data_IF_970396726149
#
_entry.id   IF_970396726149
#
_cell.length_a   1.000
_cell.length_b   1.000
_cell.length_c   1.000
_cell.angle_alpha   90.00
_cell.angle_beta   90.00
_cell.angle_gamma   90.00
#
_symmetry.space_group_name_H-M   'P 1'
#
loop_
_entity.id
_entity.type
_entity.pdbx_description
1 polymer ?
#
# COMPACT_ATOMS: atom_id res chain seq x y z
N UNK A 1 -4.70 20.85 -20.93
CA UNK A 1 -6.42 20.82 -20.28
C UNK A 1 -6.45 19.73 -19.13
N UNK A 2 -7.23 20.56 -18.32
CA UNK A 2 -7.49 20.06 -16.93
C UNK A 2 -8.92 19.23 -16.76
N UNK A 3 -9.41 18.92 -17.96
CA UNK A 3 -10.73 18.37 -18.07
C UNK A 3 -10.88 16.93 -17.10
N UNK A 4 -11.79 16.90 -16.26
CA UNK A 4 -12.31 16.28 -15.64
C UNK A 4 -12.96 15.35 -16.98
N UNK A 5 -12.42 14.11 -16.44
CA UNK A 5 -12.48 12.74 -17.06
C UNK A 5 -13.67 12.01 -16.38
N UNK A 6 -14.10 11.60 -15.62
CA UNK A 6 -14.79 11.16 -14.31
C UNK A 6 -14.90 11.69 -12.97
N UNK A 7 -16.10 11.44 -12.61
CA UNK A 7 -16.64 12.08 -11.28
C UNK A 7 -17.06 10.58 -10.68
N UNK A 8 -16.07 10.02 -9.43
CA UNK A 8 -16.56 9.06 -8.72
C UNK A 8 -16.91 9.15 -7.17
N UNK A 9 -17.94 9.16 -6.51
CA UNK A 9 -18.07 9.34 -4.67
C UNK A 9 -18.32 8.11 -3.98
N UNK A 10 -17.96 7.09 -4.13
CA UNK A 10 -18.64 5.74 -3.54
C UNK A 10 -18.85 5.78 -2.11
N UNK A 11 -17.54 7.20 -1.46
CA UNK A 11 -17.29 7.13 -0.51
C UNK A 11 -17.40 8.40 0.41
N UNK A 12 -17.53 7.91 1.80
CA UNK A 12 -18.31 9.60 2.51
C UNK A 12 -16.55 10.08 3.35
N UNK A 13 -15.82 9.24 3.67
CA UNK A 13 -14.51 9.38 4.41
C UNK A 13 -13.48 9.55 3.73
N UNK A 14 -12.85 10.29 4.36
CA UNK A 14 -10.97 10.44 3.38
C UNK A 14 -10.56 9.68 2.65
N UNK A 15 -10.32 9.84 1.62
CA UNK A 15 -9.32 9.15 0.92
C UNK A 15 -7.50 9.69 0.88
N UNK A 16 -6.92 8.41 1.45
CA UNK A 16 -5.80 8.70 1.42
C UNK A 16 -4.46 8.33 0.77
N UNK A 17 -4.56 7.44 -0.05
CA UNK A 17 -4.07 6.58 -0.99
C UNK A 17 -4.71 6.37 -2.07
N UNK A 18 -3.89 6.46 -3.56
CA UNK A 18 -4.23 6.33 -4.68
C UNK A 18 -2.87 5.25 -5.66
N UNK A 19 -3.28 4.25 -5.91
CA UNK A 19 -2.00 3.62 -7.03
C UNK A 19 -3.24 2.90 -8.25
N UNK A 20 -2.60 3.03 -9.47
CA UNK A 20 -2.79 2.15 -10.39
C UNK A 20 -2.02 0.46 -10.27
N UNK A 21 -2.43 -0.39 -10.49
CA UNK A 21 -2.05 -1.77 -10.99
C UNK A 21 -0.73 -1.64 -11.88
N UNK A 22 0.30 -2.14 -11.83
CA UNK A 22 1.27 -1.97 -12.99
C UNK A 22 0.88 -1.90 -14.58
N UNK A 23 0.33 -3.43 -14.61
CA UNK A 23 -0.12 -3.25 -16.03
C UNK A 23 -1.30 -1.91 -15.93
N UNK A 24 -1.84 -1.17 -15.49
CA UNK A 24 -2.92 -0.06 -15.74
C UNK A 24 -4.24 -0.71 -15.53
N UNK A 25 -4.38 -1.70 -15.32
CA UNK A 25 -5.88 -2.59 -15.80
C UNK A 25 -7.03 -2.46 -14.83
N UNK A 26 -6.66 -1.79 -13.24
CA UNK A 26 -7.05 -1.20 -11.90
C UNK A 26 -6.37 -0.26 -11.05
N UNK A 27 -7.64 0.44 -10.49
CA UNK A 27 -7.15 1.37 -9.66
C UNK A 27 -7.42 1.34 -8.16
N UNK A 28 -6.12 1.02 -7.52
CA UNK A 28 -6.98 0.74 -5.59
C UNK A 28 -6.83 2.03 -5.07
N UNK A 29 -7.93 2.63 -4.52
CA UNK A 29 -8.31 3.61 -3.53
C UNK A 29 -8.44 3.20 -2.18
N UNK A 30 -7.38 3.85 -1.15
CA UNK A 30 -7.28 3.54 0.22
C UNK A 30 -8.54 4.75 0.87
N UNK A 31 -9.30 4.06 1.71
CA UNK A 31 -10.02 5.07 2.38
C UNK A 31 -10.25 5.20 3.68
N UNK A 32 -10.50 6.11 4.48
CA UNK A 32 -10.57 6.35 6.21
C UNK A 32 -11.52 5.52 6.92
N UNK A 33 -12.37 4.89 5.88
CA UNK A 33 -12.95 3.92 6.58
C UNK A 33 -13.02 2.14 6.42
N UNK A 34 -11.19 2.11 6.36
CA UNK A 34 -10.69 0.92 6.52
C UNK A 34 -10.88 0.16 5.49
N UNK A 35 -11.75 0.67 4.41
CA UNK A 35 -11.79 -0.32 3.23
C UNK A 35 -10.38 0.14 1.95
N UNK A 36 -10.45 -0.84 1.04
CA UNK A 36 -9.86 -0.64 -0.48
C UNK A 36 -10.35 -0.70 -1.55
N UNK A 37 -11.26 0.38 -2.60
CA UNK A 37 -11.85 -0.25 -3.43
C UNK A 37 -11.27 -0.29 -4.48
N UNK A 38 -11.18 -1.29 -5.49
CA UNK A 38 -11.10 -1.44 -6.74
C UNK A 38 -11.72 -1.39 -8.01
N UNK A 39 -11.24 -0.16 -9.00
CA UNK A 39 -11.55 0.34 -10.03
C UNK A 39 -11.40 -0.27 -10.64
N UNK A 40 -11.89 -1.03 -11.73
CA UNK A 40 -11.76 -1.31 -12.85
C UNK A 40 -11.73 -0.07 -14.52
N UNK A 41 -10.29 0.38 -14.86
CA UNK A 41 -9.85 1.50 -15.75
C UNK A 41 -10.70 1.40 -17.17
N UNK A 42 -10.47 0.19 -17.49
CA UNK A 42 -11.22 0.32 -18.88
C UNK A 42 -12.53 0.24 -18.81
N UNK A 43 -13.55 0.36 -17.58
CA UNK A 43 -15.01 -0.01 -17.43
C UNK A 43 -15.41 1.14 -17.13
N UNK A 44 -14.39 2.41 -17.58
CA UNK A 44 -15.15 3.41 -17.31
C UNK A 44 -14.71 4.04 -15.62
N UNK A 45 -13.80 3.25 -14.77
CA UNK A 45 -13.52 3.06 -13.37
C UNK A 45 -14.66 2.62 -12.58
N UNK A 46 -15.30 1.61 -12.97
CA UNK A 46 -16.55 1.06 -12.67
C UNK A 46 -15.75 -0.02 -11.45
N UNK A 47 -16.27 0.44 -10.11
CA UNK A 47 -15.87 -0.86 -8.96
C UNK A 47 -16.20 -2.01 -9.24
N UNK A 48 -15.13 -2.47 -9.06
CA UNK A 48 -15.27 -4.63 -9.41
C UNK A 48 -14.69 -4.84 -7.99
N UNK A 49 -14.17 -4.51 -7.28
CA UNK A 49 -14.03 -5.32 -5.93
C UNK A 49 -13.68 -4.53 -4.53
N UNK A 50 -13.57 -4.84 -3.74
CA UNK A 50 -13.77 -3.94 -2.36
C UNK A 50 -12.79 -5.17 -1.41
N UNK A 51 -11.19 -4.77 -1.08
CA UNK A 51 -10.72 -4.74 0.28
C UNK A 51 -11.22 -4.71 1.53
N UNK A 52 -11.76 -5.71 2.11
CA UNK A 52 -12.32 -5.83 3.72
C UNK A 52 -11.18 -6.42 4.63
N UNK A 53 -11.12 -5.81 5.81
CA UNK A 53 -10.86 -6.65 6.89
C UNK A 53 -9.75 -6.00 7.25
N UNK A 54 -9.33 -4.41 7.46
CA UNK A 54 -8.10 -3.48 8.33
C UNK A 54 -9.43 -3.03 9.01
N UNK A 55 -8.89 -2.79 10.46
CA UNK A 55 -9.13 -2.15 11.10
C UNK A 55 -9.25 -0.68 11.61
N UNK A 56 -8.31 -0.23 11.10
CA UNK A 56 -8.04 1.35 10.94
C UNK A 56 -8.28 1.53 9.58
N UNK A 57 -8.14 2.84 9.17
CA UNK A 57 -8.45 3.96 8.02
C UNK A 57 -6.67 3.28 7.41
N UNK A 58 -6.76 3.24 5.92
CA UNK A 58 -5.50 2.41 5.36
C UNK A 58 -4.68 3.89 4.98
N UNK A 59 -3.11 3.38 5.32
CA UNK A 59 -1.97 4.43 5.02
C UNK A 59 -1.39 4.35 4.21
N UNK A 60 -1.17 2.96 3.59
CA UNK A 60 0.21 2.99 2.52
C UNK A 60 -0.78 1.47 1.78
N UNK A 61 -0.11 1.64 0.56
CA UNK A 61 -0.83 0.48 -0.36
C UNK A 61 0.57 0.12 -1.64
N UNK A 62 0.43 -1.26 -1.74
CA UNK A 62 1.92 -1.42 -3.11
C UNK A 62 0.68 -2.45 -3.93
N UNK A 63 1.22 -2.56 -5.03
CA UNK A 63 0.82 -3.14 -5.84
C UNK A 63 2.03 -4.59 -6.29
N UNK A 64 1.52 -5.83 -6.47
CA UNK A 64 2.30 -7.01 -6.86
C UNK A 64 3.11 -6.62 -8.64
N UNK A 65 4.06 -6.79 -8.77
CA UNK A 65 4.82 -6.78 -9.89
C UNK A 65 3.27 -7.48 -11.34
N UNK A 66 2.89 -8.24 -11.19
CA UNK A 66 1.97 -9.13 -11.57
C UNK A 66 0.75 -8.65 -11.58
N UNK A 67 0.25 -7.39 -11.25
CA UNK A 67 -1.01 -6.79 -10.90
C UNK A 67 -1.87 -8.01 -9.71
N UNK A 68 -1.85 -8.99 -9.42
CA UNK A 68 -2.45 -10.00 -8.92
C UNK A 68 -2.47 -10.13 -7.42
N UNK A 69 -1.63 -8.90 -6.66
CA UNK A 69 -2.05 -8.94 -5.39
C UNK A 69 -2.20 -7.37 -4.89
N UNK A 70 -2.60 -7.50 -4.01
CA UNK A 70 -2.34 -5.87 -2.98
C UNK A 70 -1.66 -6.19 -1.61
N UNK A 71 -0.44 -5.35 -1.65
CA UNK A 71 -0.59 -5.44 0.26
C UNK A 71 -1.47 -3.90 0.63
N UNK A 72 -1.80 -3.71 1.81
CA UNK A 72 -1.98 -2.29 2.34
C UNK A 72 -1.13 -2.39 3.86
N UNK A 73 -1.51 -1.08 4.30
CA UNK A 73 -1.08 -1.04 6.11
C UNK A 73 -2.04 -0.27 6.58
N UNK A 74 -2.48 -0.18 7.58
CA UNK A 74 -3.88 -0.06 8.57
C UNK A 74 -3.11 0.88 9.62
N UNK A 75 -4.27 1.98 10.13
CA UNK A 75 -3.53 3.31 11.04
C UNK A 75 -3.25 2.35 12.38
N UNK A 76 -3.00 1.26 12.45
CA UNK A 76 -2.90 0.11 13.60
C UNK A 76 -1.54 -0.36 13.28
N UNK A 77 -0.74 -0.19 12.23
CA UNK A 77 0.64 -0.93 11.76
C UNK A 77 0.35 -2.22 11.33
N UNK A 78 -0.88 -3.16 10.96
CA UNK A 78 -0.92 -3.87 10.61
C UNK A 78 -1.08 -4.19 9.26
N UNK A 79 -0.70 -4.94 8.56
CA UNK A 79 -0.22 -5.25 7.09
C UNK A 79 -0.90 -6.37 6.46
N UNK A 80 -2.05 -6.20 5.36
CA UNK A 80 -3.11 -7.22 4.90
C UNK A 80 -2.27 -7.07 3.44
N UNK A 81 -2.92 -8.63 3.21
CA UNK A 81 -2.75 -8.84 1.54
C UNK A 81 -3.79 -9.10 1.01
N UNK A 82 -3.86 -9.00 -0.17
CA UNK A 82 -5.37 -9.31 -0.85
C UNK A 82 -5.28 -9.70 -2.36
N UNK A 83 -5.75 -10.58 -2.88
CA UNK A 83 -5.90 -11.28 -4.21
C UNK A 83 -6.80 -10.63 -5.12
N UNK A 84 -6.35 -9.76 -6.60
CA UNK A 84 -6.81 -9.42 -7.29
C UNK A 84 -7.29 -9.64 -8.17
N UNK A 85 -8.91 -9.28 -9.04
CA UNK A 85 -9.49 -8.45 -8.98
C UNK A 85 -10.38 -8.03 -7.46
N UNK A 86 -10.62 -9.54 -7.02
CA UNK A 86 -12.07 -9.91 -6.46
C UNK A 86 -11.68 -9.30 -4.90
N UNK A 87 -10.36 -8.67 -4.43
CA UNK A 87 -10.43 -8.23 -3.06
C UNK A 87 -9.92 -8.98 -1.98
N UNK A 88 -10.14 -10.35 -2.23
CA UNK A 88 -10.36 -11.38 -1.23
C UNK A 88 -8.86 -11.56 -0.36
N UNK A 89 -8.92 -11.31 0.84
CA UNK A 89 -7.79 -11.50 1.96
C UNK A 89 -7.15 -13.07 1.24
N UNK A 90 -5.51 -12.70 1.84
CA UNK A 90 -4.23 -13.37 1.67
C UNK A 90 -3.61 -14.13 2.82
N UNK A 91 -3.85 -14.68 3.56
CA UNK A 91 -3.46 -15.05 4.85
C UNK A 91 -2.50 -16.48 4.77
N UNK A 92 -2.29 -17.07 3.40
CA UNK A 92 -1.25 -18.02 3.07
C UNK A 92 0.06 -17.31 3.52
N UNK A 93 0.59 -18.01 4.35
CA UNK A 93 2.74 -17.39 3.99
C UNK A 93 3.28 -17.23 2.89
N UNK A 94 3.51 -19.50 2.50
CA UNK A 94 3.71 -19.53 1.30
C UNK A 94 3.45 -19.11 0.45
N UNK A 95 1.89 -18.25 -0.17
CA UNK A 95 1.71 -17.28 -1.42
C UNK A 95 2.15 -16.21 -1.02
N UNK A 96 2.33 -15.26 -0.16
CA UNK A 96 2.72 -14.03 0.27
C UNK A 96 3.91 -13.90 -0.30
N UNK A 97 4.97 -15.11 0.52
CA UNK A 97 6.57 -14.71 0.11
C UNK A 97 6.60 -15.47 -1.28
N UNK A 98 6.15 -15.92 -2.07
CA UNK A 98 6.08 -15.80 -3.43
C UNK A 98 5.93 -14.57 -4.67
N UNK A 99 5.29 -13.43 -3.88
CA UNK A 99 5.10 -12.95 -4.32
C UNK A 99 6.06 -10.98 -4.49
N UNK A 100 6.40 -11.03 -5.71
CA UNK A 100 7.14 -9.57 -6.18
C UNK A 100 6.63 -8.47 -5.97
N UNK A 101 6.91 -7.38 -5.74
CA UNK A 101 6.39 -6.31 -5.24
C UNK A 101 6.73 -5.27 -6.58
N UNK A 102 5.56 -4.54 -6.80
CA UNK A 102 6.18 -3.26 -7.94
C UNK A 102 6.82 -2.07 -7.54
N UNK A 103 6.19 -1.99 -6.21
CA UNK A 103 6.67 -1.03 -5.24
C UNK A 103 7.12 -0.92 -3.62
N UNK A 104 7.83 -0.73 -3.06
CA UNK A 104 7.63 -0.41 -2.13
C UNK A 104 7.40 0.66 -0.77
N UNK A 105 6.11 1.30 -0.75
CA UNK A 105 5.69 2.61 0.05
C UNK A 105 5.19 1.91 1.46
N UNK A 106 5.05 0.91 1.51
CA UNK A 106 4.60 0.11 2.68
C UNK A 106 5.70 0.64 3.96
N UNK A 107 5.50 1.17 5.37
CA UNK A 107 5.87 1.41 6.38
C UNK A 107 5.93 0.21 7.21
N UNK A 108 4.76 -0.76 7.47
CA UNK A 108 5.24 -1.98 8.04
C UNK A 108 4.76 -3.06 7.25
N UNK A 109 5.88 -3.50 7.54
CA UNK A 109 6.33 -5.47 6.72
C UNK A 109 7.51 -5.86 7.46
N UNK A 110 7.89 -7.02 7.02
CA UNK A 110 8.86 -8.01 7.50
C UNK A 110 10.36 -7.83 7.02
N UNK A 111 10.10 -6.94 5.67
CA UNK A 111 11.29 -6.85 4.91
C UNK A 111 11.77 -4.98 4.97
N UNK A 112 11.13 -4.31 6.11
CA UNK A 112 11.27 -3.08 6.37
C UNK A 112 11.06 -2.66 8.15
N UNK A 113 10.89 -3.72 8.67
CA UNK A 113 10.94 -3.64 10.06
C UNK A 113 12.08 -3.24 10.66
N UNK A 114 13.39 -2.61 10.23
CA UNK A 114 14.44 -2.30 10.93
C UNK A 114 14.18 -0.48 10.65
N UNK A 115 13.69 -0.04 9.79
CA UNK A 115 13.43 1.45 9.72
C UNK A 115 13.45 2.36 10.99
N UNK A 116 12.71 1.19 11.87
CA UNK A 116 12.01 2.09 13.17
C UNK A 116 12.92 1.77 14.27
N UNK A 117 13.32 3.24 14.54
CA UNK A 117 13.99 3.41 15.63
C UNK A 117 13.45 2.25 16.97
N UNK A 118 14.62 2.52 18.10
CA UNK A 118 14.54 2.15 19.61
C UNK A 118 12.86 3.24 20.13
N UNK A 119 12.31 2.92 20.59
CA UNK A 119 11.28 3.89 21.16
C UNK A 119 10.12 4.63 20.67
N UNK A 120 10.18 4.19 19.15
CA UNK A 120 9.54 4.72 18.62
C UNK A 120 8.11 4.73 18.14
N UNK A 121 6.85 5.50 17.97
CA UNK A 121 5.40 5.24 18.08
C UNK A 121 5.19 4.57 16.75
N UNK A 122 4.21 3.92 16.04
CA UNK A 122 3.72 3.14 14.99
C UNK A 122 3.12 4.21 13.81
N UNK A 123 3.62 5.30 14.03
CA UNK A 123 2.99 6.86 13.16
C UNK A 123 4.11 8.10 12.83
N UNK A 124 5.57 7.47 13.76
CA UNK A 124 6.40 8.54 13.90
C UNK A 124 7.13 8.28 12.32
N UNK A 125 7.27 7.20 11.48
CA UNK A 125 7.31 7.47 10.00
C UNK A 125 6.38 7.26 9.34
N UNK A 126 6.35 8.54 9.02
CA UNK A 126 5.17 9.24 7.67
C UNK A 126 5.08 8.49 5.75
N UNK A 127 6.46 7.53 5.84
CA UNK A 127 6.72 7.80 4.74
C UNK A 127 8.16 6.71 4.59
N UNK A 128 8.02 5.26 3.36
CA UNK A 128 9.13 4.86 3.18
C UNK A 128 8.70 4.81 1.36
N UNK A 129 9.93 5.63 0.86
CA UNK A 129 10.21 4.41 -0.85
C UNK A 129 11.22 3.69 -0.88
N UNK A 130 11.41 2.55 -1.85
CA UNK A 130 12.13 1.60 -2.40
C UNK A 130 12.66 1.53 -3.44
N UNK A 131 13.88 2.08 -3.90
CA UNK A 131 14.89 1.68 -4.65
C UNK A 131 15.03 0.30 -5.41
N UNK A 132 14.79 -0.58 -5.78
CA UNK A 132 15.36 -1.96 -5.92
C UNK A 132 16.40 -2.23 -6.67
N UNK A 133 16.65 -1.25 -7.30
CA UNK A 133 17.75 -1.18 -8.44
C UNK A 133 19.43 -0.69 -7.63
N UNK A 134 18.97 0.17 -7.09
CA UNK A 134 19.83 0.64 -6.13
C UNK A 134 20.24 0.02 -4.38
N UNK A 135 18.77 -0.93 -4.11
CA UNK A 135 18.77 -1.92 -2.98
C UNK A 135 18.84 -0.87 -2.11
N UNK A 136 18.49 0.36 -2.26
CA UNK A 136 18.22 1.18 -0.79
C UNK A 136 16.60 1.55 -0.84
N UNK A 137 16.29 1.92 0.57
CA UNK A 137 15.15 2.19 0.97
C UNK A 137 15.03 3.94 1.57
N UNK A 138 14.45 4.78 1.19
CA UNK A 138 14.43 6.09 2.07
C UNK A 138 13.06 5.60 3.22
N UNK A 139 13.56 6.31 4.45
CA UNK A 139 12.43 6.57 4.78
C UNK A 139 12.30 8.26 5.10
N UNK A 140 10.79 8.96 5.61
CA UNK A 140 10.87 10.24 6.00
C UNK A 140 10.17 10.40 7.36
N UNK A 141 10.40 10.29 8.29
CA UNK A 141 9.82 11.12 9.87
C UNK A 141 8.89 11.65 9.96
N UNK A 142 8.16 12.01 11.22
CA UNK A 142 7.29 13.05 11.67
C UNK A 142 8.86 14.55 12.39
N UNK A 143 9.52 14.31 12.23
CA UNK A 143 10.98 15.08 12.74
C UNK A 143 11.69 15.97 11.75
N UNK A 144 10.62 15.33 10.32
CA UNK A 144 11.67 16.24 9.25
C UNK A 144 12.77 15.52 9.30
N UNK A 145 13.32 14.23 9.39
CA UNK A 145 14.36 14.03 9.22
C UNK A 145 14.08 12.90 8.06
N UNK A 146 15.44 12.82 7.25
CA UNK A 146 15.21 11.88 6.24
C UNK A 146 16.80 10.90 6.10
N UNK A 147 16.23 9.61 6.20
CA UNK A 147 16.73 8.20 6.22
C UNK A 147 16.97 7.56 5.29
N UNK A 148 18.21 6.65 4.60
CA UNK A 148 18.50 5.33 4.05
C UNK A 148 18.94 4.50 4.49
N UNK A 149 18.40 3.44 4.14
CA UNK A 149 18.36 2.26 4.66
C UNK A 149 19.10 1.31 3.23
N UNK A 150 19.71 0.09 3.47
CA UNK A 150 19.59 -1.27 2.46
C UNK A 150 18.23 -1.94 2.54
N UNK A 151 18.20 -2.22 1.50
CA UNK A 151 16.83 -2.59 1.37
C UNK A 151 17.27 -4.62 1.07
N UNK A 152 16.73 -5.18 1.04
CA UNK A 152 15.38 -4.96 3.17
C UNK A 152 16.30 -4.90 3.96
N UNK A 153 15.53 -4.51 4.82
CA UNK A 153 15.83 -3.65 6.38
C UNK A 153 15.30 -4.35 7.45
N UNK A 154 15.87 -5.00 7.96
CA UNK A 154 15.78 -6.00 8.79
C UNK A 154 15.91 -5.43 10.22
N UNK A 155 15.52 -5.24 10.89
CA UNK A 155 15.97 -4.99 12.59
C UNK A 155 16.91 -6.26 13.16
N UNK A 156 17.96 -5.44 13.81
CA UNK A 156 18.83 -6.57 14.50
C UNK A 156 18.54 -6.54 15.84
#
# INVERSE_FOLDING_TARGET
DMTEVVHIKDRKEAIHELKYSPDGTYLAVGCNDNSVDIYGVAQRYKKIGECVGSLSFITHLDWSSDSRHLQTNDGHGKRHFYRMPGGKEVTSKEEIKGVHWASWTCVSGIEVNGIWPKYSDINDINSVDGNYIGQVLVTADDFGIVKLFRYPCYKK
#
